data_IF_159978907246
#
_entry.id   IF_159978907246
#
_cell.length_a   1.000
_cell.length_b   1.000
_cell.length_c   1.000
_cell.angle_alpha   90.00
_cell.angle_beta   90.00
_cell.angle_gamma   90.00
#
_symmetry.space_group_name_H-M   'P 1'
#
loop_
_entity.id
_entity.type
_entity.pdbx_description
1 polymer ?
#
# COMPACT_ATOMS: atom_id res chain seq x y z
N UNK A 1 -76.76 -28.26 -11.72
CA UNK A 1 -75.80 -28.38 -11.26
C UNK A 1 -74.56 -27.25 -12.29
N UNK A 2 -73.67 -26.88 -11.24
CA UNK A 2 -72.75 -25.51 -11.41
C UNK A 2 -71.79 -26.67 -12.06
N UNK A 3 -71.07 -26.61 -12.75
CA UNK A 3 -69.70 -26.63 -12.71
C UNK A 3 -68.43 -25.86 -12.17
N UNK A 4 -67.76 -25.60 -11.16
CA UNK A 4 -66.93 -24.74 -10.76
C UNK A 4 -65.46 -25.38 -11.46
N UNK A 5 -65.03 -24.32 -12.61
CA UNK A 5 -63.95 -24.81 -12.80
C UNK A 5 -62.36 -23.98 -11.94
N UNK A 6 -61.95 -25.18 -11.62
CA UNK A 6 -60.41 -24.50 -10.66
C UNK A 6 -59.03 -24.21 -11.49
N UNK A 7 -59.43 -22.68 -11.53
CA UNK A 7 -58.01 -21.91 -12.37
C UNK A 7 -56.77 -22.42 -11.38
N UNK A 8 -56.03 -23.53 -11.61
CA UNK A 8 -54.24 -23.70 -10.22
C UNK A 8 -53.34 -22.52 -11.28
N UNK A 9 -53.24 -21.33 -10.79
CA UNK A 9 -52.05 -20.72 -11.10
C UNK A 9 -50.81 -21.42 -10.42
N UNK A 10 -49.63 -22.25 -11.17
CA UNK A 10 -48.39 -22.03 -10.77
C UNK A 10 -47.66 -21.04 -11.28
N UNK A 11 -47.33 -20.82 -10.13
CA UNK A 11 -46.18 -20.29 -9.64
C UNK A 11 -44.61 -20.36 -9.68
N UNK A 12 -44.20 -19.69 -10.85
CA UNK A 12 -42.90 -20.07 -10.69
C UNK A 12 -42.34 -19.50 -10.57
N UNK A 13 -41.26 -20.02 -9.30
CA UNK A 13 -40.56 -19.08 -8.48
C UNK A 13 -39.32 -18.85 -9.74
N UNK A 14 -38.90 -18.33 -10.45
CA UNK A 14 -37.90 -18.18 -10.93
C UNK A 14 -36.36 -17.32 -9.92
N UNK A 15 -35.84 -18.25 -9.56
CA UNK A 15 -34.69 -17.91 -8.34
C UNK A 15 -34.01 -17.14 -9.07
N UNK A 16 -33.78 -15.92 -9.54
CA UNK A 16 -32.72 -15.17 -10.04
C UNK A 16 -31.17 -16.14 -9.19
N UNK A 17 -30.53 -16.62 -9.46
CA UNK A 17 -29.29 -16.73 -8.89
C UNK A 17 -28.92 -15.44 -9.41
N UNK A 18 -28.22 -14.48 -8.56
CA UNK A 18 -27.06 -13.58 -9.03
C UNK A 18 -26.08 -14.14 -8.93
N UNK A 19 -25.92 -13.52 -10.34
CA UNK A 19 -24.34 -13.72 -10.99
C UNK A 19 -23.39 -13.46 -10.09
N UNK A 20 -23.00 -13.84 -9.02
CA UNK A 20 -21.91 -13.56 -7.84
C UNK A 20 -20.38 -13.11 -8.88
N UNK A 21 -20.01 -12.82 -8.97
CA UNK A 21 -18.46 -12.68 -9.65
C UNK A 21 -17.99 -13.88 -9.18
N UNK A 22 -17.24 -14.77 -9.97
CA UNK A 22 -16.30 -15.89 -10.10
C UNK A 22 -14.80 -15.00 -9.09
N UNK A 23 -15.35 -15.75 -7.61
CA UNK A 23 -13.77 -15.52 -7.01
C UNK A 23 -13.19 -17.24 -7.03
N UNK A 24 -11.98 -16.93 -7.37
CA UNK A 24 -10.78 -18.28 -7.26
C UNK A 24 -9.65 -18.82 -6.17
N UNK A 25 -9.60 -19.33 -5.49
CA UNK A 25 -8.68 -19.54 -4.75
C UNK A 25 -7.55 -20.34 -4.60
N UNK A 26 -6.42 -20.83 -4.16
CA UNK A 26 -5.36 -21.15 -3.93
C UNK A 26 -4.45 -21.44 -2.41
N UNK A 27 -4.90 -22.41 -2.04
CA UNK A 27 -4.90 -22.61 -0.57
C UNK A 27 -2.55 -23.03 -0.88
N UNK A 28 -1.95 -22.15 -0.07
CA UNK A 28 -0.66 -22.22 -0.49
C UNK A 28 0.10 -22.95 1.10
N UNK A 29 0.16 -24.08 0.52
CA UNK A 29 0.39 -25.12 1.83
C UNK A 29 2.64 -24.89 2.43
N UNK A 30 2.98 -24.72 1.23
CA UNK A 30 4.55 -24.53 1.25
C UNK A 30 4.94 -23.28 -0.06
N UNK A 31 5.63 -22.84 0.85
CA UNK A 31 5.81 -21.34 -0.34
C UNK A 31 7.67 -21.72 -0.99
N UNK A 32 7.72 -21.45 -2.30
CA UNK A 32 9.21 -21.64 -2.57
C UNK A 32 10.00 -20.46 -2.28
N UNK A 33 10.89 -21.26 -1.63
CA UNK A 33 11.73 -20.49 -0.43
C UNK A 33 12.32 -20.48 0.36
N UNK A 34 11.10 -20.95 1.19
CA UNK A 34 10.80 -20.77 2.56
C UNK A 34 10.79 -22.20 2.87
N UNK A 35 11.78 -22.67 3.89
CA UNK A 35 11.79 -23.60 4.31
C UNK A 35 11.11 -24.04 5.60
N UNK A 36 10.59 -24.94 5.60
CA UNK A 36 9.27 -25.83 6.60
C UNK A 36 8.18 -24.78 6.60
N UNK A 37 7.02 -25.02 7.62
CA UNK A 37 5.88 -24.91 7.43
C UNK A 37 5.32 -23.45 7.79
N UNK A 38 4.65 -22.77 7.15
CA UNK A 38 4.44 -21.73 6.98
C UNK A 38 3.25 -20.80 8.13
N UNK A 39 4.12 -20.12 8.60
CA UNK A 39 3.55 -19.43 10.45
C UNK A 39 2.36 -19.42 10.40
N UNK A 40 1.46 -19.42 9.67
CA UNK A 40 0.01 -18.99 9.43
C UNK A 40 -0.87 -19.04 8.04
N UNK A 41 -2.17 -19.88 8.20
CA UNK A 41 -2.36 -20.30 6.67
C UNK A 41 -2.39 -18.63 5.84
N UNK A 42 -1.97 -19.21 4.47
CA UNK A 42 -1.45 -18.40 3.15
C UNK A 42 -2.76 -18.76 2.04
N UNK A 43 -3.53 -18.25 1.88
CA UNK A 43 -4.50 -18.47 0.42
C UNK A 43 -3.97 -17.29 -0.17
N UNK A 44 -4.02 -17.68 -1.87
CA UNK A 44 -4.14 -16.37 -2.59
C UNK A 44 -4.93 -16.61 -3.64
N UNK A 45 -5.62 -16.00 -4.69
CA UNK A 45 -6.74 -15.99 -5.21
C UNK A 45 -6.77 -14.90 -6.71
N UNK A 46 -7.92 -14.64 -6.75
CA UNK A 46 -8.36 -13.55 -7.69
C UNK A 46 -10.15 -13.27 -7.50
N UNK A 47 -10.81 -12.28 -7.71
CA UNK A 47 -11.50 -11.68 -7.89
C UNK A 47 -12.01 -10.62 -9.26
N UNK A 48 -12.93 -11.28 -9.97
CA UNK A 48 -13.01 -10.67 -10.96
C UNK A 48 -14.03 -8.99 -10.25
N UNK A 49 -13.63 -7.86 -10.64
CA UNK A 49 -14.21 -7.23 -10.26
C UNK A 49 -14.44 -5.78 -11.77
N UNK A 50 -14.28 -6.63 -13.05
CA UNK A 50 -15.13 -6.12 -14.18
C UNK A 50 -15.11 -7.09 -14.67
N UNK A 51 -16.62 -7.31 -15.01
CA UNK A 51 -17.10 -8.53 -16.11
C UNK A 51 -16.78 -8.17 -17.43
N UNK A 52 -17.08 -6.72 -17.62
CA UNK A 52 -16.82 -6.57 -19.47
C UNK A 52 -15.32 -6.76 -19.84
N UNK A 53 -14.47 -6.69 -19.29
CA UNK A 53 -13.07 -6.37 -19.86
C UNK A 53 -12.53 -7.75 -19.10
N UNK A 54 -13.23 -8.54 -18.19
CA UNK A 54 -12.63 -9.73 -17.66
C UNK A 54 -11.49 -9.09 -16.97
N UNK A 55 -11.43 -7.87 -16.21
CA UNK A 55 -10.67 -7.46 -15.09
C UNK A 55 -10.57 -8.26 -13.94
N UNK A 56 -9.45 -9.05 -13.10
CA UNK A 56 -9.28 -9.53 -12.42
C UNK A 56 -8.10 -8.79 -11.00
N UNK A 57 -8.75 -8.68 -10.01
CA UNK A 57 -7.99 -8.27 -9.05
C UNK A 57 -7.25 -9.67 -8.05
N UNK A 58 -6.15 -9.52 -7.71
CA UNK A 58 -5.49 -10.41 -7.33
C UNK A 58 -4.95 -10.30 -5.94
N UNK A 59 -5.12 -11.50 -4.98
CA UNK A 59 -4.63 -11.04 -3.73
C UNK A 59 -4.27 -12.42 -2.81
N UNK A 60 -3.40 -11.84 -1.93
CA UNK A 60 -2.62 -12.77 -1.01
C UNK A 60 -3.64 -12.85 0.40
N UNK A 61 -4.02 -13.48 0.98
CA UNK A 61 -4.44 -13.33 2.20
C UNK A 61 -3.87 -14.54 3.21
N UNK A 62 -3.18 -13.55 4.49
CA UNK A 62 -2.88 -14.33 5.38
C UNK A 62 -3.67 -14.22 6.89
N UNK A 63 -3.75 -15.53 7.61
CA UNK A 63 -4.40 -15.64 8.73
C UNK A 63 -3.65 -15.15 9.42
N UNK A 64 -4.11 -14.43 10.96
CA UNK A 64 -3.81 -14.08 12.19
C UNK A 64 -3.03 -15.33 12.34
N UNK A 65 -1.70 -15.04 13.05
CA UNK A 65 -1.10 -16.30 13.97
C UNK A 65 -1.19 -16.08 15.19
N UNK A 66 -1.84 -15.25 15.98
CA UNK A 66 -2.78 -14.88 16.96
C UNK A 66 -4.06 -15.98 16.79
N UNK A 67 -5.15 -15.44 17.57
CA UNK A 67 -6.92 -15.47 16.85
C UNK A 67 -7.74 -15.54 15.85
N UNK A 68 -7.28 -15.95 15.00
CA UNK A 68 -7.47 -15.43 13.65
C UNK A 68 -9.41 -15.41 14.06
N UNK A 69 -10.26 -16.60 14.67
CA UNK A 69 -11.63 -15.70 15.29
C UNK A 69 -11.96 -14.21 15.76
N UNK A 70 -11.05 -13.77 16.30
CA UNK A 70 -11.52 -12.49 16.71
C UNK A 70 -10.05 -11.28 16.76
N UNK A 71 -9.40 -12.03 15.90
CA UNK A 71 -8.79 -10.94 15.45
C UNK A 71 -8.63 -10.19 14.32
N UNK A 72 -8.48 -8.94 13.86
CA UNK A 72 -9.13 -7.74 12.90
C UNK A 72 -8.48 -8.13 11.94
N UNK A 73 -9.37 -8.31 10.79
CA UNK A 73 -9.02 -8.11 8.90
C UNK A 73 -8.49 -6.99 8.76
N UNK A 74 -7.56 -6.60 7.93
CA UNK A 74 -6.69 -5.45 7.65
C UNK A 74 -6.77 -5.74 5.84
N UNK A 75 -7.16 -5.20 5.25
CA UNK A 75 -6.89 -4.75 3.58
C UNK A 75 -5.46 -4.03 3.89
N UNK A 76 -4.79 -4.26 3.16
CA UNK A 76 -3.54 -3.02 2.86
C UNK A 76 -2.66 -2.88 1.81
N UNK A 77 -3.11 -1.88 0.93
CA UNK A 77 -2.54 -1.04 -0.45
C UNK A 77 -1.22 -1.13 -0.52
N UNK A 78 -0.41 -1.04 -1.12
CA UNK A 78 0.84 -0.55 -1.56
C UNK A 78 0.61 0.67 -1.87
N UNK A 79 1.29 1.79 -2.09
CA UNK A 79 1.33 3.15 -2.56
C UNK A 79 2.01 2.89 -4.20
N UNK A 80 2.51 3.96 -4.76
CA UNK A 80 2.74 4.39 -6.35
C UNK A 80 1.87 3.62 -6.89
N UNK A 81 1.76 4.47 -8.07
CA UNK A 81 0.63 3.57 -9.39
C UNK A 81 0.49 2.12 -9.56
N UNK A 82 0.14 1.52 -9.51
CA UNK A 82 0.36 0.04 -10.10
C UNK A 82 1.90 -0.91 -9.72
N UNK A 83 2.13 -0.12 -8.26
CA UNK A 83 3.21 -1.43 -7.55
C UNK A 83 2.21 -2.52 -6.88
N UNK A 84 3.40 -3.46 -7.05
CA UNK A 84 2.80 -4.60 -6.51
C UNK A 84 2.73 -4.70 -4.85
N UNK A 85 1.62 -5.13 -4.18
CA UNK A 85 1.29 -5.64 -2.77
C UNK A 85 2.50 -6.41 -1.83
N UNK A 86 2.85 -7.27 -2.87
CA UNK A 86 4.39 -8.39 -2.67
C UNK A 86 5.05 -7.31 -1.64
N UNK A 87 5.20 -6.27 -2.05
CA UNK A 87 6.26 -5.17 -1.29
C UNK A 87 6.17 -4.84 -0.36
N UNK A 88 5.10 -4.52 0.24
CA UNK A 88 3.98 -4.76 1.43
C UNK A 88 4.66 -6.08 2.48
N UNK A 89 4.28 -7.28 1.50
CA UNK A 89 4.25 -8.25 1.96
C UNK A 89 5.88 -9.33 2.26
N UNK A 90 6.45 -8.87 1.51
CA UNK A 90 8.09 -8.86 1.67
C UNK A 90 8.91 -7.91 2.58
N UNK A 91 9.22 -6.56 2.36
CA UNK A 91 9.77 -5.81 2.87
C UNK A 91 8.92 -5.05 3.94
N UNK A 92 7.78 -5.04 4.28
CA UNK A 92 6.96 -4.22 4.96
C UNK A 92 6.58 -4.71 6.28
N UNK A 93 5.34 -5.53 6.10
CA UNK A 93 4.71 -5.90 7.37
C UNK A 93 3.84 -7.34 7.23
N UNK A 94 4.91 -7.59 6.06
CA UNK A 94 4.21 -9.19 5.99
C UNK A 94 5.01 -10.53 6.88
N UNK A 95 4.86 -11.58 6.85
CA UNK A 95 5.89 -12.57 7.49
C UNK A 95 6.83 -13.33 7.22
N UNK A 96 7.14 -12.69 5.70
CA UNK A 96 8.70 -13.25 4.86
C UNK A 96 9.18 -12.19 4.63
N UNK A 97 10.32 -12.23 4.77
CA UNK A 97 11.45 -11.51 4.24
C UNK A 97 12.50 -12.55 2.90
N UNK A 98 12.70 -11.87 2.09
CA UNK A 98 13.84 -12.20 1.20
C UNK A 98 15.46 -12.45 2.14
N UNK A 99 15.97 -13.29 2.29
CA UNK A 99 17.24 -14.00 2.62
C UNK A 99 18.06 -12.98 1.47
N UNK A 100 18.76 -11.62 1.92
CA UNK A 100 19.80 -11.17 0.92
C UNK A 100 21.10 -11.54 0.82
N UNK A 101 21.12 -12.37 -0.60
CA UNK A 101 22.21 -13.18 -0.74
C UNK A 101 22.62 -13.02 -2.21
N UNK A 102 23.59 -12.75 -2.69
CA UNK A 102 24.15 -12.41 -4.21
C UNK A 102 23.66 -13.44 -4.99
N UNK A 103 22.41 -12.64 -6.38
CA UNK A 103 21.88 -13.69 -6.92
C UNK A 103 22.58 -14.46 -7.93
N UNK A 104 22.26 -15.70 -7.90
CA UNK A 104 23.25 -16.68 -8.69
C UNK A 104 22.26 -17.25 -9.25
N UNK A 105 21.61 -17.15 -9.96
CA UNK A 105 20.23 -17.39 -10.71
C UNK A 105 19.43 -18.60 -10.43
N UNK A 106 19.85 -18.82 -8.88
CA UNK A 106 18.78 -19.82 -8.36
C UNK A 106 17.50 -18.89 -7.93
N UNK A 107 16.18 -20.08 -7.58
CA UNK A 107 15.12 -19.06 -6.58
C UNK A 107 15.72 -18.51 -5.60
N UNK A 108 15.22 -17.07 -4.88
CA UNK A 108 15.76 -16.77 -3.93
C UNK A 108 14.69 -16.98 -2.65
N UNK A 109 15.59 -17.33 -1.87
CA UNK A 109 14.67 -17.83 -0.30
C UNK A 109 14.55 -16.97 0.57
N UNK A 110 13.76 -17.07 1.08
CA UNK A 110 12.92 -16.62 2.32
C UNK A 110 13.15 -17.28 3.27
N UNK A 111 13.07 -16.25 4.52
CA UNK A 111 12.95 -16.47 5.99
C UNK A 111 11.56 -15.80 7.03
N UNK A 112 11.24 -16.16 8.10
CA UNK A 112 10.69 -15.93 9.00
C UNK A 112 10.91 -14.49 9.24
N UNK A 113 9.80 -13.28 9.48
CA UNK A 113 9.93 -11.87 9.62
C UNK A 113 9.34 -11.80 11.15
N UNK A 114 9.79 -11.54 12.54
CA UNK A 114 9.51 -11.85 13.30
C UNK A 114 8.34 -10.24 13.94
N UNK A 115 8.90 -9.57 13.30
CA UNK A 115 7.86 -8.18 13.21
C UNK A 115 6.64 -7.94 12.21
N UNK A 116 6.03 -8.76 11.67
CA UNK A 116 4.99 -9.15 11.15
C UNK A 116 3.89 -8.36 11.44
N UNK A 117 2.94 -8.02 11.27
CA UNK A 117 1.48 -7.04 11.76
C UNK A 117 0.96 -8.81 11.89
N UNK A 118 0.87 -9.81 11.15
CA UNK A 118 -0.01 -10.97 10.89
C UNK A 118 0.29 -11.80 12.22
N UNK A 119 1.02 -11.25 12.98
CA UNK A 119 1.10 -11.23 14.54
C UNK A 119 -0.64 -11.22 15.47
N UNK A 120 -1.36 -10.28 14.69
CA UNK A 120 -2.48 -9.59 15.38
C UNK A 120 -3.49 -9.04 14.71
N UNK A 121 -3.23 -9.43 13.09
CA UNK A 121 -4.42 -9.21 12.18
C UNK A 121 -4.60 -10.58 11.55
N UNK A 122 -5.59 -10.70 10.60
CA UNK A 122 -5.48 -11.74 9.48
C UNK A 122 -5.45 -10.22 8.47
N UNK A 123 -4.33 -10.42 7.08
CA UNK A 123 -4.01 -9.65 6.36
C UNK A 123 -4.25 -10.07 5.03
N UNK A 124 -5.47 -9.09 3.98
CA UNK A 124 -5.75 -9.31 2.89
C UNK A 124 -4.95 -8.34 2.00
N UNK A 125 -3.69 -8.93 1.45
CA UNK A 125 -2.89 -7.81 0.66
C UNK A 125 -3.68 -7.88 -1.19
N UNK A 126 -3.58 -6.75 -1.19
CA UNK A 126 -4.32 -6.95 -3.09
C UNK A 126 -3.27 -5.96 -3.92
N UNK A 127 -2.90 -6.86 -4.99
CA UNK A 127 -2.64 -5.92 -6.00
C UNK A 127 -3.60 -5.34 -6.82
N UNK A 128 -3.46 -3.82 -6.59
CA UNK A 128 -4.26 -2.87 -6.76
C UNK A 128 -3.76 -1.87 -7.59
N UNK A 129 -3.99 -1.21 -8.61
CA UNK A 129 -5.26 -1.74 -9.67
C UNK A 129 -5.22 -2.88 -10.71
N UNK A 130 -5.86 -3.07 -11.35
CA UNK A 130 -5.66 -3.85 -12.40
C UNK A 130 -4.74 -3.70 -13.01
N UNK A 131 -3.60 -3.93 -13.02
CA UNK A 131 -2.30 -4.56 -14.38
C UNK A 131 -0.71 -4.55 -13.13
N UNK A 132 -1.20 -4.05 -11.40
CA UNK A 132 -0.44 -4.03 -10.73
C UNK A 132 -0.25 -6.00 -10.13
N UNK A 133 1.10 -6.00 -9.97
CA UNK A 133 1.53 -7.12 -10.15
C UNK A 133 1.06 -8.51 -10.52
N UNK A 134 0.22 -9.14 -10.12
CA UNK A 134 -0.44 -10.18 -10.56
C UNK A 134 -1.84 -10.04 -11.24
N UNK A 135 -2.41 -9.14 -11.01
CA UNK A 135 -3.69 -8.43 -11.23
C UNK A 135 -3.44 -8.29 -12.72
N UNK A 136 -4.88 -8.50 -14.08
CA UNK A 136 -4.91 -8.63 -14.92
C UNK A 136 -6.04 -7.70 -15.90
N UNK A 137 -6.42 -7.37 -16.54
CA UNK A 137 -7.36 -7.27 -17.84
C UNK A 137 -7.15 -8.35 -18.89
N UNK A 138 -8.31 -8.71 -19.67
CA UNK A 138 -8.58 -9.40 -20.83
C UNK A 138 -8.46 -8.70 -22.02
N UNK A 139 -9.13 -7.79 -21.87
CA UNK A 139 -9.11 -6.46 -22.51
C UNK A 139 -8.87 -5.52 -22.17
N UNK A 140 -7.38 -4.97 -22.99
CA UNK A 140 -6.81 -3.60 -22.92
C UNK A 140 -7.80 -2.37 -22.36
N UNK A 141 -8.62 -2.33 -22.58
CA UNK A 141 -9.59 -1.00 -22.25
C UNK A 141 -9.89 -1.31 -20.31
N UNK A 142 -9.49 -2.40 -19.92
CA UNK A 142 -9.54 -3.25 -18.40
C UNK A 142 -8.89 -2.33 -17.95
N UNK A 143 -7.62 -2.21 -18.66
CA UNK A 143 -6.03 -1.68 -17.90
C UNK A 143 -6.73 0.51 -17.91
N UNK A 144 -8.07 1.15 -18.46
CA UNK A 144 -7.77 2.35 -18.05
C UNK A 144 -8.67 2.48 -16.77
N UNK A 145 -7.88 2.71 -15.59
CA UNK A 145 -8.24 3.39 -14.31
C UNK A 145 -7.63 4.10 -13.60
N UNK A 146 -8.21 4.68 -12.32
CA UNK A 146 -7.69 5.94 -11.76
C UNK A 146 -8.29 5.74 -10.36
N UNK A 147 -7.67 6.52 -9.71
CA UNK A 147 -8.34 6.92 -7.83
C UNK A 147 -9.52 6.18 -7.73
N UNK A 148 -10.45 6.79 -8.53
CA UNK A 148 -11.98 6.28 -7.97
C UNK A 148 -12.66 4.72 -8.77
N UNK A 149 -11.93 4.46 -9.94
CA UNK A 149 -12.02 3.25 -10.44
C UNK A 149 -11.84 2.06 -9.58
N UNK A 150 -10.26 2.33 -9.20
CA UNK A 150 -9.42 1.36 -8.67
C UNK A 150 -10.32 1.23 -7.16
N UNK A 151 -10.52 2.21 -6.67
CA UNK A 151 -10.87 1.86 -5.00
C UNK A 151 -12.57 1.29 -5.31
N UNK A 152 -13.37 1.11 -6.38
CA UNK A 152 -14.58 0.94 -6.14
C UNK A 152 -14.17 -0.78 -6.74
N UNK A 153 -13.30 -0.82 -7.84
CA UNK A 153 -12.83 -2.49 -7.84
C UNK A 153 -12.37 -3.59 -6.64
N UNK A 154 -11.47 -2.40 -5.43
CA UNK A 154 -11.25 -2.70 -4.47
C UNK A 154 -12.46 -3.10 -3.60
N UNK A 155 -13.42 -1.90 -3.09
CA UNK A 155 -14.91 -2.45 -2.29
C UNK A 155 -15.45 -3.61 -3.33
N UNK A 156 -15.51 -3.71 -4.55
CA UNK A 156 -16.29 -5.14 -4.82
C UNK A 156 -15.43 -6.41 -4.69
N UNK A 157 -14.44 -6.58 -4.78
CA UNK A 157 -13.24 -7.35 -4.10
C UNK A 157 -13.73 -7.79 -2.50
N UNK A 158 -13.56 -6.58 -1.89
CA UNK A 158 -13.86 -7.38 -0.48
C UNK A 158 -15.11 -7.67 -0.22
N UNK A 159 -16.31 -6.90 -1.19
CA UNK A 159 -17.53 -7.49 -0.62
C UNK A 159 -17.39 -9.01 -1.30
N UNK A 160 -17.24 -9.73 -2.40
CA UNK A 160 -17.13 -10.90 -2.88
C UNK A 160 -16.51 -11.45 -1.92
N UNK A 161 -15.13 -11.28 -1.41
CA UNK A 161 -14.51 -12.03 -0.43
C UNK A 161 -15.16 -12.27 0.86
N UNK A 162 -15.86 -11.03 1.49
CA UNK A 162 -16.78 -11.30 2.91
C UNK A 162 -17.50 -12.31 2.91
N UNK A 163 -17.98 -12.34 1.33
CA UNK A 163 -19.59 -12.85 1.19
C UNK A 163 -19.37 -14.65 1.16
N UNK A 164 -17.76 -14.97 0.54
CA UNK A 164 -16.83 -16.37 0.67
C UNK A 164 -16.57 -16.44 2.32
N UNK A 165 -16.24 -15.65 2.24
CA UNK A 165 -15.50 -15.70 4.18
C UNK A 165 -17.07 -14.93 5.24
N UNK A 166 -17.72 -15.48 5.32
CA UNK A 166 -18.59 -14.99 6.19
C UNK A 166 -18.34 -14.85 7.90
N UNK A 167 -17.86 -15.65 7.80
CA UNK A 167 -17.11 -15.81 9.43
C UNK A 167 -16.68 -14.95 9.68
N UNK A 168 -15.32 -14.55 9.01
CA UNK A 168 -14.71 -12.59 9.14
C UNK A 168 -15.48 -11.60 9.38
N UNK A 169 -16.84 -11.52 8.82
CA UNK A 169 -17.72 -10.80 9.13
C UNK A 169 -17.81 -9.63 10.64
N UNK A 170 -17.69 -10.96 11.63
CA UNK A 170 -18.00 -10.45 12.98
C UNK A 170 -16.40 -9.78 13.31
N UNK A 171 -15.42 -10.16 12.62
CA UNK A 171 -13.84 -9.34 13.30
C UNK A 171 -14.07 -7.89 13.10
N UNK A 172 -13.52 -7.34 13.39
CA UNK A 172 -13.12 -5.61 13.56
C UNK A 172 -12.48 -5.59 12.02
N UNK A 173 -12.50 -4.42 11.31
CA UNK A 173 -12.18 -4.45 9.71
C UNK A 173 -11.62 -3.49 9.54
N UNK A 174 -10.49 -2.86 9.05
CA UNK A 174 -9.64 -1.91 9.00
C UNK A 174 -8.82 -2.19 7.44
N UNK A 175 -8.73 -0.84 6.96
CA UNK A 175 -7.90 -0.29 5.77
C UNK A 175 -7.16 0.23 6.22
N UNK A 176 -5.83 -0.40 4.94
CA UNK A 176 -4.59 0.50 5.81
C UNK A 176 -3.79 0.46 4.28
N UNK A 177 -2.54 0.93 4.30
CA UNK A 177 -1.45 1.53 3.35
C UNK A 177 -0.45 2.22 3.30
N UNK A 178 -0.20 2.76 3.00
CA UNK A 178 1.11 3.68 2.59
C UNK A 178 1.42 4.39 1.35
N UNK A 179 2.18 5.68 1.75
CA UNK A 179 3.09 6.65 0.59
C UNK A 179 1.65 7.12 0.07
N UNK A 180 1.09 7.00 -1.54
CA UNK A 180 0.27 6.91 -2.41
C UNK A 180 -1.47 6.68 -1.92
N UNK A 181 -1.68 5.19 -1.32
CA UNK A 181 -2.76 5.00 -0.39
C UNK A 181 -3.32 6.13 0.52
N UNK A 182 -2.54 7.14 1.25
CA UNK A 182 -3.44 8.44 1.57
C UNK A 182 -3.86 8.82 0.81
N UNK A 183 -4.23 8.69 -0.33
CA UNK A 183 -5.43 8.88 -1.25
C UNK A 183 -6.39 8.34 -1.52
N UNK A 184 -6.37 6.68 -1.36
CA UNK A 184 -6.80 5.76 -1.80
C UNK A 184 -7.96 5.08 -0.55
N UNK A 185 -7.09 5.12 0.20
CA UNK A 185 -7.75 4.39 1.73
C UNK A 185 -9.14 5.45 2.54
N UNK A 186 -8.80 6.86 2.74
CA UNK A 186 -9.58 7.80 3.24
C UNK A 186 -10.96 7.42 1.91
N UNK A 187 -10.94 7.59 1.04
CA UNK A 187 -12.15 7.61 -0.18
C UNK A 187 -12.73 6.08 0.01
N UNK A 188 -12.08 4.65 0.22
CA UNK A 188 -12.61 3.41 0.19
C UNK A 188 -12.88 3.31 1.92
N UNK A 189 -12.97 3.68 2.35
CA UNK A 189 -12.88 3.88 4.42
C UNK A 189 -15.15 4.74 3.82
N UNK A 190 -14.73 5.53 3.46
CA UNK A 190 -16.08 6.58 2.94
C UNK A 190 -16.92 6.10 2.40
N UNK A 191 -16.49 5.54 1.31
CA UNK A 191 -17.50 4.78 0.13
C UNK A 191 -17.66 3.06 1.38
N UNK A 192 -17.58 2.73 1.98
CA UNK A 192 -17.79 1.50 2.80
C UNK A 192 -19.23 1.88 3.74
N UNK A 193 -18.50 3.51 4.46
CA UNK A 193 -18.95 3.70 5.18
C UNK A 193 -20.64 4.15 4.55
N UNK A 194 -20.76 4.82 3.81
CA UNK A 194 -21.75 5.11 2.73
C UNK A 194 -22.66 3.75 3.17
N UNK A 195 -22.23 2.83 2.07
CA UNK A 195 -22.42 1.19 1.82
C UNK A 195 -23.82 0.89 3.14
N UNK A 196 -22.58 1.18 4.35
CA UNK A 196 -23.26 0.60 5.85
C UNK A 196 -24.44 1.44 5.91
N UNK A 197 -24.33 2.66 5.83
CA UNK A 197 -25.27 3.58 5.93
C UNK A 197 -26.60 3.53 5.07
N UNK A 198 -26.63 2.91 4.04
CA UNK A 198 -27.67 2.62 2.80
C UNK A 198 -27.54 1.06 2.95
N UNK A 199 -27.50 0.55 3.90
CA UNK A 199 -27.32 -1.41 4.40
C UNK A 199 -27.47 -2.17 3.24
N UNK A 200 -25.89 -2.02 2.40
CA UNK A 200 -25.27 -2.76 1.58
C UNK A 200 -25.19 -4.09 1.94
N UNK A 201 -25.34 -5.44 1.59
CA UNK A 201 -24.63 -6.12 2.50
C UNK A 201 -23.42 -7.37 1.48
N UNK A 202 -22.76 -7.56 2.12
CA UNK A 202 -22.80 -7.84 3.49
C UNK A 202 -21.99 -6.86 4.03
N UNK A 203 -22.04 -6.30 5.23
CA UNK A 203 -22.24 -5.53 6.21
C UNK A 203 -21.25 -5.65 6.82
N UNK A 204 -19.91 -4.49 6.70
CA UNK A 204 -18.36 -4.72 6.98
C UNK A 204 -18.65 -4.02 8.56
N UNK A 205 -18.07 -4.82 9.71
CA UNK A 205 -17.53 -4.41 10.98
C UNK A 205 -16.55 -3.54 10.93
N UNK A 206 -16.23 -2.08 9.92
CA UNK A 206 -15.51 -0.67 9.97
C UNK A 206 -14.87 -0.41 11.06
N UNK A 207 -14.15 -0.73 11.76
CA UNK A 207 -13.54 0.32 12.88
C UNK A 207 -12.71 1.53 12.85
N UNK A 208 -11.73 1.41 11.37
CA UNK A 208 -11.08 2.54 11.17
C UNK A 208 -9.81 2.33 9.68
N UNK A 209 -9.04 3.07 10.00
CA UNK A 209 -8.30 2.71 9.03
C UNK A 209 -6.83 3.05 9.16
N UNK A 210 -5.52 3.35 9.02
CA UNK A 210 -4.34 3.75 9.16
C UNK A 210 -3.53 4.11 7.74
N UNK A 211 -2.25 4.96 7.72
CA UNK A 211 -1.80 5.54 6.67
C UNK A 211 -0.32 6.03 6.57
N UNK A 212 0.75 5.01 6.46
CA UNK A 212 2.02 5.68 6.41
C UNK A 212 2.41 6.35 5.50
N UNK A 213 3.22 7.82 6.26
CA UNK A 213 4.01 8.87 5.18
C UNK A 213 2.68 9.26 3.80
N UNK A 214 1.77 9.21 4.12
CA UNK A 214 0.69 9.87 3.02
C UNK A 214 0.45 10.63 2.36
N UNK A 215 0.57 10.53 1.26
CA UNK A 215 -0.19 11.48 0.29
C UNK A 215 -0.84 11.98 0.48
N UNK A 216 -1.51 13.30 0.28
CA UNK A 216 -3.12 13.71 0.22
C UNK A 216 -3.27 13.99 -1.40
N UNK A 217 -2.30 14.26 -1.74
CA UNK A 217 -2.19 15.01 -3.63
C UNK A 217 -2.92 16.71 -3.32
N UNK A 218 -2.23 17.05 -1.75
CA UNK A 218 -2.04 18.57 -1.52
C UNK A 218 -0.75 19.30 -1.99
N UNK A 219 -0.29 20.33 -2.28
CA UNK A 219 0.89 20.98 -2.21
C UNK A 219 1.74 20.64 -1.33
N UNK A 220 0.90 20.98 0.01
CA UNK A 220 1.85 20.37 1.40
C UNK A 220 2.96 19.23 1.18
N UNK A 221 2.47 18.54 0.77
CA UNK A 221 3.36 16.90 0.54
C UNK A 221 4.16 17.14 -0.18
N UNK A 222 4.64 18.10 -1.13
CA UNK A 222 6.05 18.12 -2.03
C UNK A 222 6.33 19.47 -1.62
N UNK A 223 5.71 20.82 -0.91
CA UNK A 223 6.58 21.67 -0.60
C UNK A 223 6.80 21.68 0.71
N UNK A 224 6.91 20.83 1.81
CA UNK A 224 7.07 20.15 2.93
C UNK A 224 8.50 19.50 2.86
N UNK A 225 8.83 19.50 1.53
CA UNK A 225 10.07 18.73 1.47
C UNK A 225 11.73 19.51 1.77
N UNK A 226 11.17 20.94 0.88
CA UNK A 226 12.16 22.23 1.25
C UNK A 226 12.38 22.63 2.78
N UNK A 227 11.54 22.74 3.67
CA UNK A 227 11.82 23.05 5.29
C UNK A 227 12.42 21.91 5.81
N UNK A 228 11.78 20.43 5.29
CA UNK A 228 12.03 19.22 6.20
C UNK A 228 14.10 19.05 5.48
N UNK A 229 14.18 19.52 4.30
CA UNK A 229 15.69 18.96 4.16
C UNK A 229 16.43 20.18 4.64
N UNK A 230 16.13 21.31 4.90
CA UNK A 230 17.18 22.23 5.32
C UNK A 230 17.07 22.02 7.15
N UNK A 231 15.79 21.19 8.08
CA UNK A 231 15.93 20.93 9.28
C UNK A 231 16.76 19.71 9.59
N UNK A 232 17.22 19.18 8.57
CA UNK A 232 18.42 17.79 8.62
C UNK A 232 19.41 18.18 7.73
N UNK A 233 19.87 19.64 7.04
CA UNK A 233 20.97 19.83 6.91
C UNK A 233 21.24 19.42 5.50
N UNK A 234 20.39 19.37 4.77
CA UNK A 234 20.61 18.71 3.52
C UNK A 234 20.78 20.09 2.50
N UNK A 235 20.20 20.88 3.07
CA UNK A 235 20.36 22.27 2.28
C UNK A 235 20.66 23.37 3.29
N UNK A 236 21.48 24.52 2.53
CA UNK A 236 22.06 25.64 3.65
C UNK A 236 20.49 26.44 3.44
N UNK A 237 20.83 27.22 4.71
CA UNK A 237 20.28 28.44 5.04
C UNK A 237 19.87 29.61 3.87
N UNK A 238 21.27 29.55 2.89
CA UNK A 238 20.80 30.92 1.82
C UNK A 238 19.74 29.95 1.13
N UNK A 239 20.24 28.94 0.83
CA UNK A 239 19.24 28.04 -0.46
C UNK A 239 17.71 27.90 0.19
N UNK A 240 17.32 27.38 1.51
CA UNK A 240 16.28 27.54 1.88
C UNK A 240 15.49 29.32 1.94
N UNK A 241 16.25 29.81 2.40
CA UNK A 241 15.58 31.27 2.47
C UNK A 241 15.21 31.43 0.88
N UNK A 242 16.04 31.63 0.25
CA UNK A 242 16.13 31.94 -1.47
C UNK A 242 14.81 31.17 -1.77
N UNK A 243 14.70 29.58 -1.88
CA UNK A 243 12.75 29.24 -2.04
C UNK A 243 11.85 29.65 -1.31
N UNK A 244 12.16 29.93 -0.26
CA UNK A 244 10.62 30.62 0.82
C UNK A 244 10.73 31.92 -0.10
N UNK A 245 11.90 33.16 -0.18
CA UNK A 245 11.05 34.19 -0.27
C UNK A 245 10.58 34.28 -2.44
N UNK A 246 11.52 33.11 -3.03
CA UNK A 246 10.87 33.57 -4.58
C UNK A 246 9.88 32.55 -5.08
N UNK A 247 9.04 31.06 -4.49
CA UNK A 247 8.71 29.72 -4.15
C UNK A 247 7.44 30.18 -4.00
N UNK A 248 7.07 31.29 -3.29
CA UNK A 248 5.68 31.82 -2.42
C UNK A 248 4.76 31.64 -3.56
N UNK A 249 3.40 30.69 -3.48
CA UNK A 249 2.12 30.37 -4.33
C UNK A 249 2.81 29.34 -5.69
N UNK A 250 4.45 29.36 -5.92
CA UNK A 250 4.54 28.95 -7.29
C UNK A 250 4.57 27.37 -6.67
N UNK A 251 3.64 26.50 -8.55
CA UNK A 251 3.82 25.03 -8.23
C UNK A 251 5.28 24.43 -8.45
N UNK A 252 5.58 23.63 -6.99
CA UNK A 252 7.10 23.40 -7.08
C UNK A 252 7.03 22.44 -8.42
N UNK A 253 6.08 21.96 -8.32
CA UNK A 253 6.57 20.74 -9.76
C UNK A 253 7.18 21.27 -11.33
N UNK A 254 6.03 23.00 -11.44
CA UNK A 254 6.57 23.42 -12.71
C UNK A 254 6.49 25.10 -12.34
N UNK A 255 7.48 25.40 -11.52
CA UNK A 255 7.53 27.01 -11.33
C UNK A 255 7.22 27.77 -12.48
N UNK A 256 6.83 28.89 -12.30
CA UNK A 256 7.02 30.04 -13.66
C UNK A 256 8.23 30.96 -13.66
N UNK A 257 8.81 30.97 -12.03
CA UNK A 257 9.28 31.81 -11.79
C UNK A 257 10.87 31.52 -11.87
N UNK A 258 11.98 32.28 -12.67
CA UNK A 258 13.04 31.78 -12.95
C UNK A 258 13.82 31.93 -11.70
N UNK A 259 14.09 32.66 -10.37
CA UNK A 259 14.91 32.38 -9.56
C UNK A 259 14.21 31.02 -8.95
N UNK A 260 13.42 30.83 -8.60
CA UNK A 260 12.06 29.95 -7.67
C UNK A 260 12.73 28.43 -8.57
N UNK A 261 12.65 28.37 -9.97
CA UNK A 261 12.87 27.50 -10.60
C UNK A 261 14.31 26.58 -10.74
N UNK A 262 15.29 27.70 -10.72
CA UNK A 262 16.70 27.52 -10.41
C UNK A 262 17.43 27.50 -8.94
N UNK A 263 16.18 28.19 -8.10
CA UNK A 263 16.72 27.11 -6.44
C UNK A 263 16.22 26.07 -6.62
N UNK A 264 14.68 25.64 -6.70
CA UNK A 264 13.90 24.00 -7.06
C UNK A 264 15.04 23.15 -7.58
N UNK A 265 15.47 23.25 -8.52
CA UNK A 265 16.66 22.46 -9.44
C UNK A 265 18.03 22.88 -8.96
N UNK A 266 18.12 23.20 -7.81
CA UNK A 266 19.70 23.38 -6.93
C UNK A 266 18.85 22.03 -5.85
N UNK A 267 18.00 22.48 -4.98
CA UNK A 267 17.34 21.77 -3.85
C UNK A 267 17.36 20.15 -4.61
N UNK A 268 16.92 19.93 -5.79
CA UNK A 268 16.17 18.69 -6.15
C UNK A 268 17.87 18.10 -6.20
N UNK A 269 19.28 18.65 -6.52
CA UNK A 269 20.28 17.87 -7.01
C UNK A 269 20.95 17.71 -5.89
N UNK A 270 20.91 18.28 -5.23
CA UNK A 270 21.25 18.35 -3.22
C UNK A 270 20.62 17.02 -2.71
N UNK A 271 19.40 16.70 -2.71
CA UNK A 271 18.50 15.80 -2.36
C UNK A 271 18.60 14.89 -2.52
N UNK A 272 19.23 14.42 -4.07
CA UNK A 272 18.97 13.36 -4.76
C UNK A 272 20.54 12.96 -4.88
N UNK A 273 21.73 13.50 -4.27
CA UNK A 273 22.98 12.74 -3.36
C UNK A 273 22.41 12.01 -2.44
N UNK A 274 21.69 11.70 -1.90
CA UNK A 274 21.27 10.54 -1.03
C UNK A 274 20.11 9.97 -1.31
N UNK A 275 19.57 8.70 -0.77
CA UNK A 275 17.96 8.25 -1.03
C UNK A 275 16.72 9.28 -0.13
N UNK A 276 16.02 9.20 -1.04
CA UNK A 276 14.97 10.24 -0.86
C UNK A 276 13.73 9.29 -0.04
N UNK A 277 13.73 8.25 -0.15
CA UNK A 277 13.41 6.98 1.14
C UNK A 277 13.42 6.75 2.26
N UNK A 278 14.71 7.14 2.38
CA UNK A 278 15.32 7.29 4.02
C UNK A 278 16.69 7.60 3.78
N UNK A 279 16.56 9.15 4.33
CA UNK A 279 18.24 10.03 3.88
C UNK A 279 19.16 10.07 4.49
N UNK A 280 19.66 8.43 5.29
CA UNK A 280 20.66 8.40 5.94
C UNK A 280 21.19 7.17 5.03
N UNK A 281 20.46 6.62 3.87
CA UNK A 281 20.83 5.54 3.56
C UNK A 281 21.66 6.19 1.92
N UNK A 282 22.52 4.81 1.06
CA UNK A 282 22.92 5.50 0.43
C UNK A 282 22.18 5.89 -1.41
N UNK A 283 22.74 6.63 -2.33
CA UNK A 283 21.78 6.64 -2.84
C UNK A 283 21.78 5.70 -4.00
N UNK A 284 20.85 4.95 -4.20
CA UNK A 284 20.93 3.54 -5.12
C UNK A 284 19.96 3.22 -6.18
N UNK A 285 21.14 2.75 -6.99
CA UNK A 285 19.70 2.79 -8.36
C UNK A 285 18.79 1.95 -8.31
N UNK A 286 17.17 3.05 -8.77
CA UNK A 286 16.16 2.27 -8.60
C UNK A 286 16.03 0.76 -9.45
N UNK A 287 15.52 0.10 -8.59
CA UNK A 287 14.98 -1.19 -9.34
C UNK A 287 13.75 -1.55 -10.05
N UNK A 288 13.67 -0.86 -11.14
CA UNK A 288 12.83 -1.09 -12.11
C UNK A 288 12.69 -1.36 -13.49
N UNK A 289 11.33 -2.15 -14.40
CA UNK A 289 11.50 -2.69 -15.41
C UNK A 289 12.29 -2.21 -16.53
N UNK A 290 11.95 -0.77 -16.75
CA UNK A 290 12.65 0.56 -17.68
C UNK A 290 13.84 0.98 -17.00
N UNK A 291 15.02 1.55 -18.08
CA UNK A 291 16.03 1.95 -17.67
C UNK A 291 15.67 3.25 -17.37
N UNK A 292 15.64 4.05 -16.35
CA UNK A 292 15.54 5.38 -16.32
C UNK A 292 16.74 6.31 -16.86
N UNK A 293 16.39 7.23 -17.03
CA UNK A 293 17.43 8.07 -18.06
C UNK A 293 18.66 8.66 -17.84
N UNK A 294 18.95 8.28 -16.15
CA UNK A 294 20.26 8.62 -15.46
C UNK A 294 20.91 7.28 -15.46
N UNK A 295 20.87 6.52 -16.02
CA UNK A 295 21.69 4.95 -15.97
C UNK A 295 22.76 4.70 -16.83
N UNK A 296 23.98 5.23 -16.40
CA UNK A 296 25.29 4.54 -17.13
C UNK A 296 25.02 3.27 -17.61
N UNK A 297 25.08 2.80 -18.61
CA UNK A 297 25.51 1.76 -19.16
C UNK A 297 26.46 0.34 -18.27
N UNK A 298 25.57 0.38 -17.19
CA UNK A 298 26.53 -1.37 -16.86
C UNK A 298 25.48 -2.47 -17.87
N UNK A 299 26.45 -3.22 -18.48
CA UNK A 299 26.17 -4.33 -18.94
C UNK A 299 25.35 -5.18 -17.85
N UNK A 300 24.16 -5.67 -18.34
CA UNK A 300 23.17 -6.70 -17.95
C UNK A 300 24.04 -7.60 -18.27
N UNK A 301 24.45 -8.96 -17.20
CA UNK A 301 24.94 -10.51 -17.71
C UNK A 301 23.81 -10.97 -18.29
N UNK A 302 24.32 -10.68 -20.02
CA UNK A 302 23.44 -11.73 -21.40
C UNK A 302 24.31 -13.16 -20.41
N UNK A 303 23.71 -13.90 -19.43
CA UNK A 303 23.82 -15.20 -19.26
C UNK A 303 22.27 -15.52 -18.67
N UNK A 304 21.59 -16.97 -19.02
CA UNK A 304 20.77 -17.38 -17.68
C UNK A 304 19.55 -17.02 -16.91
N UNK A 305 18.55 -15.91 -18.16
CA UNK A 305 17.54 -15.59 -17.62
C UNK A 305 16.62 -15.94 -18.25
N UNK A 306 16.53 -17.30 -18.31
CA UNK A 306 15.26 -18.17 -18.67
C UNK A 306 14.06 -17.51 -19.31
N UNK A 307 14.37 -17.02 -20.36
CA UNK A 307 12.99 -16.06 -21.01
C UNK A 307 12.79 -14.94 -20.87
N UNK A 308 13.28 -14.43 -19.57
CA UNK A 308 12.54 -12.85 -18.91
C UNK A 308 13.14 -12.25 -19.86
N UNK A 309 12.55 -10.98 -20.36
CA UNK A 309 12.24 -9.95 -21.24
C UNK A 309 12.86 -8.59 -20.83
N UNK A 310 12.91 -7.98 -19.47
CA UNK A 310 12.93 -6.81 -18.82
C UNK A 310 13.28 -7.21 -17.43
N UNK A 311 14.74 -7.62 -16.57
CA UNK A 311 15.51 -7.34 -16.14
C UNK A 311 15.47 -6.09 -15.11
N UNK A 312 15.47 -5.87 -14.67
CA UNK A 312 15.57 -4.76 -13.59
C UNK A 312 17.34 -4.30 -13.76
N UNK A 313 17.65 -3.39 -13.75
CA UNK A 313 19.16 -3.45 -13.29
C UNK A 313 19.69 -3.74 -11.85
N UNK A 314 20.95 -4.67 -11.97
CA UNK A 314 21.10 -4.88 -10.36
C UNK A 314 21.89 -4.05 -9.87
N UNK A 315 21.24 -4.04 -8.47
CA UNK A 315 22.03 -2.33 -7.27
C UNK A 315 23.16 -3.39 -7.09
N UNK A 316 23.94 -2.50 -6.22
CA UNK A 316 24.75 -3.23 -5.21
C UNK A 316 24.06 -4.00 -4.02
N UNK A 317 24.57 -5.20 -3.12
CA UNK A 317 23.91 -6.17 -2.77
C UNK A 317 24.38 -5.01 -0.98
N UNK A 318 25.05 -3.54 -0.99
CA UNK A 318 24.74 -2.80 -0.14
C UNK A 318 23.26 -1.81 0.33
N UNK A 319 22.85 -2.32 -1.15
CA UNK A 319 21.40 -1.34 -1.09
C UNK A 319 20.38 -1.73 -0.69
N UNK A 320 19.27 -1.10 0.29
CA UNK A 320 18.10 -2.09 0.74
C UNK A 320 17.42 -2.62 -0.55
N UNK A 321 17.32 -1.90 -1.86
CA UNK A 321 16.67 -2.27 -2.82
C UNK A 321 17.42 -3.21 -3.44
N UNK A 322 18.14 -4.06 -2.94
CA UNK A 322 18.60 -5.20 -3.49
C UNK A 322 17.54 -6.45 -3.42
N UNK A 323 16.93 -6.43 -2.17
CA UNK A 323 15.68 -7.04 -1.98
C UNK A 323 14.52 -7.36 -2.91
N UNK A 324 14.22 -5.68 -4.06
CA UNK A 324 13.31 -5.99 -4.71
C UNK A 324 13.69 -6.37 -6.11
N UNK A 325 15.32 -6.23 -6.10
CA UNK A 325 15.63 -7.49 -7.49
C UNK A 325 15.37 -8.90 -7.14
N UNK A 326 15.76 -9.19 -5.68
CA UNK A 326 15.60 -10.85 -5.58
C UNK A 326 13.80 -10.99 -5.49
N UNK A 327 12.97 -10.09 -5.23
CA UNK A 327 11.64 -10.20 -5.43
C UNK A 327 11.34 -10.06 -6.95
N UNK A 328 11.73 -9.61 -8.08
CA UNK A 328 11.72 -9.86 -9.41
C UNK A 328 11.81 -11.49 -9.58
N UNK A 329 13.03 -12.01 -9.44
CA UNK A 329 13.31 -13.54 -10.02
C UNK A 329 12.45 -14.52 -9.10
N UNK A 330 12.11 -14.00 -7.74
CA UNK A 330 11.51 -15.10 -6.81
C UNK A 330 9.66 -15.00 -7.40
N UNK A 331 8.89 -13.79 -7.95
CA UNK A 331 8.22 -14.06 -8.26
C UNK A 331 7.90 -14.33 -9.94
N UNK A 332 8.67 -13.98 -10.37
CA UNK A 332 8.97 -14.60 -12.25
C UNK A 332 9.11 -16.81 -12.31
N UNK A 333 9.70 -16.80 -10.96
CA UNK A 333 10.14 -18.19 -10.88
C UNK A 333 8.85 -18.98 -11.53
N UNK A 334 8.90 -20.18 -12.31
CA UNK A 334 8.04 -20.95 -12.94
C UNK A 334 7.19 -21.51 -11.37
N UNK A 335 7.93 -22.49 -10.78
CA UNK A 335 7.22 -22.91 -9.34
C UNK A 335 6.56 -22.08 -8.20
N UNK A 336 7.60 -20.74 -8.22
CA UNK A 336 6.60 -20.02 -7.13
C UNK A 336 5.42 -19.44 -8.09
N UNK A 337 4.90 -19.25 -9.28
CA UNK A 337 3.71 -19.15 -10.07
C UNK A 337 3.02 -19.97 -10.01
N UNK A 338 3.43 -20.98 -10.32
CA UNK A 338 2.41 -22.67 -10.06
C UNK A 338 1.92 -22.54 -8.40
N UNK A 339 2.95 -22.22 -7.38
CA UNK A 339 2.24 -22.49 -5.74
C UNK A 339 1.40 -21.39 -5.46
N UNK A 340 1.17 -20.02 -6.37
CA UNK A 340 0.41 -19.07 -6.16
C UNK A 340 -0.93 -19.08 -7.12
N UNK A 341 -1.12 -20.00 -7.52
CA UNK A 341 -2.20 -20.33 -8.63
C UNK A 341 -2.52 -19.27 -9.65
N UNK A 342 -0.77 -18.63 -10.37
CA UNK A 342 -1.06 -17.65 -11.46
C UNK A 342 -1.56 -17.80 -12.70
N UNK A 343 -2.94 -17.42 -12.81
CA UNK A 343 -3.38 -17.75 -14.22
C UNK A 343 -2.34 -17.91 -15.02
N UNK A 344 -2.20 -19.01 -15.94
CA UNK A 344 -1.60 -19.14 -17.34
C UNK A 344 -1.93 -18.26 -18.63
N UNK A 345 -1.10 -17.64 -19.41
CA UNK A 345 -1.25 -16.46 -20.50
C UNK A 345 -2.02 -14.92 -19.61
N UNK A 346 -2.07 -15.07 -18.53
CA UNK A 346 -2.89 -13.82 -18.03
C UNK A 346 -1.48 -12.59 -18.07
N UNK A 347 -0.46 -12.86 -17.11
CA UNK A 347 0.83 -12.01 -16.66
C UNK A 347 1.98 -12.69 -17.42
N UNK A 348 2.71 -12.41 -18.55
CA UNK A 348 4.10 -12.63 -19.22
C UNK A 348 5.29 -12.77 -17.92
N UNK A 349 5.27 -11.26 -17.48
CA UNK A 349 6.55 -11.24 -16.28
C UNK A 349 5.61 -10.29 -15.23
N UNK A 350 5.74 -10.24 -13.97
CA UNK A 350 5.68 -9.74 -13.07
C UNK A 350 6.85 -8.61 -12.64
N UNK A 351 6.77 -7.36 -12.81
CA UNK A 351 7.44 -6.12 -12.34
C UNK A 351 6.71 -5.66 -11.04
N UNK A 352 7.37 -4.90 -10.25
CA UNK A 352 7.60 -4.29 -8.89
C UNK A 352 6.45 -3.17 -9.00
N UNK A 353 7.00 -2.28 -9.79
CA UNK A 353 5.77 -1.61 -10.19
C UNK A 353 5.87 -0.76 -11.77
N UNK A 354 4.78 -0.61 -12.35
CA UNK A 354 4.59 0.13 -13.66
C UNK A 354 5.04 1.29 -13.52
N UNK A 355 5.69 1.82 -14.73
CA UNK A 355 6.57 3.56 -14.69
C UNK A 355 5.92 4.11 -15.54
N UNK A 356 4.53 4.38 -15.71
CA UNK A 356 3.67 5.51 -16.93
C UNK A 356 3.35 4.73 -18.49
N UNK A 357 3.79 3.11 -18.21
CA UNK A 357 3.35 2.43 -19.73
C UNK A 357 2.04 1.70 -19.40
N UNK A 358 0.98 2.55 -18.31
CA UNK A 358 -0.37 1.87 -18.01
C UNK A 358 -1.03 3.37 -18.09
N UNK A 359 -2.36 3.66 -18.55
CA UNK A 359 -2.80 4.88 -18.00
C UNK A 359 -3.23 4.61 -16.99
N UNK A 360 -3.32 5.70 -15.88
CA UNK A 360 -3.68 5.52 -14.64
C UNK A 360 -4.35 7.09 -14.73
N UNK A 361 -5.49 7.59 -14.18
CA UNK A 361 -6.39 8.73 -14.07
C UNK A 361 -6.14 9.07 -12.90
N UNK A 362 -5.83 10.30 -12.12
CA UNK A 362 -5.13 10.98 -10.78
C UNK A 362 -6.76 11.96 -10.71
N UNK A 363 -8.10 11.04 -10.79
CA UNK A 363 -9.48 11.51 -10.56
C UNK A 363 -9.62 11.96 -8.67
N UNK A 364 -8.62 11.79 -7.71
CA UNK A 364 -8.55 12.30 -6.33
C UNK A 364 -7.95 13.38 -6.20
N UNK A 365 -8.54 14.37 -6.44
CA UNK A 365 -7.24 15.58 -6.07
C UNK A 365 -7.14 16.29 -5.09
N UNK A 366 -7.86 15.77 -3.68
CA UNK A 366 -7.30 15.64 -2.45
C UNK A 366 -7.91 15.12 -1.43
N UNK A 367 -7.31 14.04 -0.77
CA UNK A 367 -8.09 13.07 0.55
C UNK A 367 -7.93 13.50 1.28
N UNK A 368 -7.77 15.03 1.76
CA UNK A 368 -7.86 14.97 3.46
C UNK A 368 -9.89 15.74 3.92
N UNK A 369 -10.20 15.69 3.12
CA UNK A 369 -12.00 15.63 2.43
C UNK A 369 -12.44 14.85 3.17
N UNK A 370 -11.80 13.81 2.90
CA UNK A 370 -12.03 12.20 2.68
C UNK A 370 -11.91 11.77 4.50
N UNK A 371 -10.44 12.40 4.80
CA UNK A 371 -10.13 12.04 5.92
C UNK A 371 -10.69 12.19 7.38
N UNK A 372 -11.44 13.83 7.00
CA UNK A 372 -12.43 14.70 7.92
C UNK A 372 -13.50 14.19 7.88
N UNK A 373 -14.50 13.32 6.52
CA UNK A 373 -15.85 12.84 6.72
C UNK A 373 -15.68 11.81 7.56
N UNK A 374 -14.54 10.48 7.70
CA UNK A 374 -14.46 9.34 7.95
C UNK A 374 -14.25 9.43 9.65
N UNK A 375 -13.37 10.68 9.98
CA UNK A 375 -13.11 11.04 11.46
C UNK A 375 -14.20 11.44 11.88
N UNK A 376 -14.90 12.41 11.18
CA UNK A 376 -16.32 12.85 12.18
C UNK A 376 -17.32 11.91 12.05
N UNK A 377 -17.22 10.97 11.45
CA UNK A 377 -18.06 9.41 11.83
C UNK A 377 -17.86 8.67 12.85
N UNK A 378 -16.86 8.66 13.68
CA UNK A 378 -16.28 8.59 14.91
C UNK A 378 -14.90 7.21 14.26
N UNK A 379 -14.75 7.10 13.20
CA UNK A 379 -14.15 6.00 12.91
C UNK A 379 -12.54 6.51 13.20
N UNK A 380 -12.07 5.06 13.58
CA UNK A 380 -10.59 5.48 14.53
C UNK A 380 -9.23 5.83 13.29
N UNK A 381 -8.13 6.64 13.33
CA UNK A 381 -7.71 6.50 12.03
C UNK A 381 -6.33 6.75 13.22
N UNK A 382 -5.25 6.36 11.85
CA UNK A 382 -3.91 6.26 12.69
C UNK A 382 -2.88 6.62 11.64
N UNK A 383 -2.52 7.79 11.24
CA UNK A 383 -1.34 8.70 10.43
C UNK A 383 0.07 8.35 11.10
N UNK A 384 0.91 7.21 10.36
CA UNK A 384 1.99 7.97 10.81
C UNK A 384 3.03 7.97 9.63
N UNK A 385 4.53 8.87 10.57
CA UNK A 385 5.51 9.25 8.97
C UNK A 385 6.87 8.56 9.66
N UNK A 386 7.53 7.70 9.04
CA UNK A 386 9.01 7.98 9.49
C UNK A 386 9.84 9.28 9.65
N UNK A 387 10.49 9.32 10.42
CA UNK A 387 11.08 10.76 10.38
C UNK A 387 12.08 11.03 9.30
N UNK A 388 12.10 10.23 8.54
CA UNK A 388 13.73 9.82 7.89
C UNK A 388 13.52 10.30 6.43
N UNK A 389 11.99 9.83 5.77
CA UNK A 389 11.41 10.28 4.61
C UNK A 389 11.58 11.88 4.40
N UNK A 390 11.82 11.66 2.67
CA UNK A 390 12.19 13.02 2.25
C UNK A 390 11.08 13.07 0.74
N UNK A 391 10.60 11.79 0.79
CA UNK A 391 9.28 11.55 0.00
C UNK A 391 8.22 12.33 0.23
N UNK A 392 7.86 11.70 1.34
CA UNK A 392 6.55 12.59 1.94
C UNK A 392 6.99 12.86 3.50
N UNK A 393 7.23 13.65 3.91
CA UNK A 393 8.20 14.18 5.14
C UNK A 393 7.12 14.39 6.02
N UNK A 394 6.97 13.94 6.93
CA UNK A 394 6.19 13.98 8.37
C UNK A 394 5.72 15.16 8.51
N UNK A 395 6.94 16.58 8.26
CA UNK A 395 6.22 17.71 8.65
C UNK A 395 4.84 18.34 7.96
N UNK A 396 4.91 17.63 6.48
CA UNK A 396 3.31 18.03 5.36
C UNK A 396 2.67 17.36 5.74
N UNK A 397 2.54 16.12 6.56
CA UNK A 397 1.71 14.94 6.96
C UNK A 397 1.09 16.35 8.27
N UNK A 398 2.13 16.52 9.24
CA UNK A 398 1.39 17.20 10.65
C UNK A 398 0.87 18.37 10.42
N UNK A 399 1.12 19.52 8.80
CA UNK A 399 0.43 20.52 8.61
C UNK A 399 -0.97 20.07 7.95
N UNK A 400 -1.29 18.98 7.31
CA UNK A 400 -2.51 18.50 6.99
C UNK A 400 -3.35 18.11 8.14
N UNK A 401 -3.01 17.19 9.06
CA UNK A 401 -3.57 16.66 10.18
C UNK A 401 -3.75 17.96 10.98
N UNK A 402 -3.16 19.25 10.85
CA UNK A 402 -3.52 20.20 12.20
C UNK A 402 -4.70 20.94 11.24
N UNK A 403 -4.54 21.02 10.13
CA UNK A 403 -5.89 21.70 8.98
C UNK A 403 -7.21 21.21 9.31
N UNK A 404 -7.42 20.08 9.54
CA UNK A 404 -8.80 18.93 9.91
C UNK A 404 -9.24 20.05 11.39
N UNK A 405 -8.31 21.03 12.43
CA UNK A 405 -8.73 21.45 13.30
C UNK A 405 -9.17 21.00 14.59
N UNK A 406 -9.08 19.80 14.62
CA UNK A 406 -9.21 18.91 15.60
C UNK A 406 -8.69 19.53 16.62
N UNK A 407 -9.78 19.50 18.57
CA UNK A 407 -8.76 19.74 19.77
C UNK A 407 -8.17 18.85 19.83
N UNK A 408 -7.06 19.12 20.44
CA UNK A 408 -5.92 18.45 20.81
C UNK A 408 -6.64 17.30 22.33
N UNK A 409 -6.03 15.70 22.52
CA UNK A 409 -6.79 15.45 23.78
C UNK A 409 -5.68 14.77 24.65
N UNK A 410 -4.45 14.56 24.16
CA UNK A 410 -3.21 14.13 23.69
C UNK A 410 -2.12 14.98 23.27
N UNK A 411 -1.11 15.62 24.43
CA UNK A 411 -0.23 16.39 23.90
C UNK A 411 0.92 16.16 23.00
N UNK A 412 1.75 16.75 22.44
CA UNK A 412 3.14 16.18 21.55
C UNK A 412 3.89 15.20 22.99
N UNK A 413 3.94 14.53 22.53
CA UNK A 413 5.04 13.27 23.53
C UNK A 413 5.81 12.23 23.19
N UNK A 414 6.91 12.28 23.97
CA UNK A 414 7.58 10.93 22.98
C UNK A 414 6.54 9.56 23.31
N UNK A 415 6.72 8.77 22.68
CA UNK A 415 6.03 7.50 23.08
C UNK A 415 7.70 6.12 22.90
N UNK A 416 7.58 5.41 23.70
CA UNK A 416 8.47 4.58 23.83
C UNK A 416 8.50 2.73 23.63
N UNK A 417 9.50 2.52 23.73
CA UNK A 417 9.74 1.21 23.73
C UNK A 417 11.06 0.70 24.31
N UNK A 418 11.29 -0.59 25.23
CA UNK A 418 12.24 -0.63 25.54
C UNK A 418 13.00 0.51 26.57
N UNK A 419 12.36 1.42 27.31
CA UNK A 419 12.89 2.82 27.82
C UNK A 419 13.19 3.90 26.53
N UNK A 420 13.33 3.62 25.34
CA UNK A 420 13.80 4.48 24.15
C UNK A 420 12.86 4.80 23.76
N UNK A 421 12.98 6.27 22.99
CA UNK A 421 11.81 7.05 22.34
C UNK A 421 12.20 6.46 20.58
N UNK A 422 11.19 5.56 20.79
CA UNK A 422 10.43 4.98 19.35
C UNK A 422 9.82 6.09 18.44
N UNK A 423 9.62 7.74 18.52
CA UNK A 423 8.96 8.55 18.14
C UNK A 423 8.34 9.41 18.82
N UNK A 424 7.41 10.32 18.56
CA UNK A 424 6.41 10.88 18.89
C UNK A 424 5.10 11.12 18.32
N UNK A 425 4.30 11.28 19.31
CA UNK A 425 2.79 11.15 19.20
C UNK A 425 1.81 12.16 19.83
N UNK A 426 0.46 12.54 18.44
CA UNK A 426 0.05 13.39 19.63
C UNK A 426 -1.24 12.52 19.06
N UNK A 427 -2.72 13.11 19.87
CA UNK A 427 -3.84 12.55 19.40
C UNK A 427 -4.77 13.64 19.65
N UNK A 428 -6.05 13.64 18.59
CA UNK A 428 -7.18 14.61 18.53
C UNK A 428 -8.28 13.70 19.13
N UNK A 429 -9.15 15.05 19.12
CA UNK A 429 -10.76 14.65 19.11
C UNK A 429 -10.92 14.04 17.79
N UNK A 430 -11.58 12.87 17.49
CA UNK A 430 -12.71 12.35 16.46
C UNK A 430 -11.51 11.13 15.99
N UNK A 431 -11.10 10.59 17.10
CA UNK A 431 -10.05 9.37 17.20
C UNK A 431 -9.19 9.26 16.58
N UNK A 432 -8.54 10.50 15.84
CA UNK A 432 -7.08 10.57 15.07
C UNK A 432 -6.07 10.56 16.36
N UNK A 433 -4.90 9.98 15.52
CA UNK A 433 -3.63 9.72 16.05
C UNK A 433 -3.01 10.05 15.14
N UNK A 434 -1.84 10.79 15.53
CA UNK A 434 -0.56 11.16 14.52
C UNK A 434 0.72 10.99 15.43
N UNK A 435 1.71 9.84 14.52
CA UNK A 435 2.73 9.38 14.95
C UNK A 435 4.03 9.32 14.10
N UNK A 436 5.50 9.80 14.46
CA UNK A 436 6.46 9.96 14.25
C UNK A 436 7.45 8.35 14.34
N UNK A 437 7.74 8.24 13.74
CA UNK A 437 8.49 6.53 13.89
C UNK A 437 10.12 6.90 13.64
N UNK A 438 10.55 7.14 14.97
CA UNK A 438 12.24 7.85 14.82
C UNK A 438 13.29 6.85 14.36
N UNK A 439 14.10 7.17 13.20
CA UNK A 439 14.77 6.54 11.94
C UNK A 439 14.03 5.90 11.28
N UNK A 440 12.80 5.82 10.75
CA UNK A 440 12.76 5.27 9.71
C UNK A 440 11.92 6.21 8.63
N UNK A 441 12.00 5.11 7.49
CA UNK A 441 11.95 6.24 6.04
C UNK A 441 10.50 6.20 5.63
N UNK A 442 10.44 6.26 4.20
CA UNK A 442 9.06 6.05 3.60
C UNK A 442 7.76 5.17 3.75
N UNK A 443 8.25 4.13 3.53
CA UNK A 443 7.66 2.45 3.82
C UNK A 443 8.54 2.54 5.18
N UNK A 444 8.13 3.39 6.53
CA UNK A 444 8.61 2.91 7.46
C UNK A 444 8.52 1.47 8.23
N UNK A 445 7.55 0.80 8.34
CA UNK A 445 7.92 -0.33 8.56
C UNK A 445 9.17 -1.33 7.69
N UNK A 446 9.12 -1.21 6.90
CA UNK A 446 10.58 -1.40 6.04
C UNK A 446 11.68 -1.14 6.55
N UNK A 447 12.36 0.09 7.43
CA UNK A 447 13.08 0.76 7.86
C UNK A 447 13.09 -0.07 9.13
N UNK A 448 12.09 0.89 9.93
CA UNK A 448 12.17 -0.32 11.49
C UNK A 448 11.07 -0.78 11.94
N UNK A 449 10.71 -1.86 11.55
CA UNK A 449 10.37 -3.34 11.59
C UNK A 449 9.35 -3.05 13.07
N UNK A 450 10.66 -3.10 14.06
CA UNK A 450 10.04 -3.24 15.51
C UNK A 450 9.65 -2.26 16.00
N UNK A 451 9.56 -1.06 15.38
CA UNK A 451 8.39 0.28 15.97
C UNK A 451 7.50 0.27 15.51
N UNK A 452 7.36 -0.18 13.99
CA UNK A 452 6.00 -0.16 13.57
C UNK A 452 5.20 -1.20 14.08
N UNK A 453 5.63 -2.56 14.44
CA UNK A 453 5.49 -3.84 14.74
C UNK A 453 4.36 -2.87 16.29
N UNK A 454 5.06 -2.38 17.20
CA UNK A 454 4.88 -2.08 18.84
C UNK A 454 3.62 -1.08 18.03
N UNK A 455 3.92 -0.04 17.62
CA UNK A 455 3.08 1.08 17.20
C UNK A 455 1.19 0.51 16.39
N UNK A 456 1.65 -0.27 15.82
CA UNK A 456 0.63 -0.72 14.85
C UNK A 456 -0.51 -1.99 16.24
N UNK A 457 0.35 -2.65 16.84
CA UNK A 457 -0.20 -3.62 17.83
C UNK A 457 -0.43 -2.93 18.91
N UNK A 458 -0.01 -1.78 19.53
CA UNK A 458 -0.44 -0.99 20.42
C UNK A 458 -2.42 -0.32 19.96
N UNK A 459 -2.46 0.42 18.86
CA UNK A 459 -3.29 1.18 18.43
C UNK A 459 -4.22 0.27 17.68
N UNK A 460 -4.04 -1.17 17.10
CA UNK A 460 -5.06 -1.84 16.85
C UNK A 460 -5.95 -2.70 18.54
N UNK A 461 -4.61 -2.81 19.17
CA UNK A 461 -5.49 -2.75 20.56
C UNK A 461 -6.16 -1.98 21.20
N UNK A 462 -6.16 -0.56 21.03
CA UNK A 462 -6.56 0.66 21.62
C UNK A 462 -5.72 0.95 22.94
N UNK A 463 -4.53 0.53 22.42
CA UNK A 463 -3.44 1.27 23.48
C UNK A 463 -3.13 2.12 23.37
N UNK A 464 -3.18 2.87 24.24
CA UNK A 464 -2.03 4.02 23.81
C UNK A 464 -0.74 4.39 23.07
N UNK A 465 -0.29 4.87 22.40
CA UNK A 465 1.46 4.55 21.84
C UNK A 465 1.94 5.09 23.11
#
# INVERSE_FOLDING_TARGET
MAVRLCCCCFLLFVTIAAAGGSLTRTNVATLPGFDGALPSRLETGYVTVDEENGAELFYYFIESEGDPSTDPVLLWITGGDRCSVLSALFFEIGPLKLVIEPYNGSLPRLHYHPYSWTKVASILFVDSPVGAGFSFSRDPKGYDVGDVSASMQLIKLLREWFTEYPHYLSNPFYVGGDSYAGKIVPFIVQKISEDIEAGVRPTFNLKGYLVGNPSTGERIDLESRVPYSHGVGIISDQLYEMIMEHCEGEDYDNPSNVICQQALARFDSLLHEGSRAQILNPNCIYVSPKPNHETIDRKILKGEHGGLKHPPPQPSIKCGVYANYLSYFWANNNFTRRTLGIKKGTINEWVRCHEHDLPYNIDIRSSIKYHRNVTLKGYRALVYCGDHDAVVPFLGTQAWVRSLNYPIVDDWRAWHIDGQSAGFTIAYGNNLTFATVKGAGHTAPEFEPERCFAMFKRWISSIPL
#
